data_IF_132347220862
#
_entry.id   IF_132347220862
#
_cell.length_a   1.000
_cell.length_b   1.000
_cell.length_c   1.000
_cell.angle_alpha   90.00
_cell.angle_beta   90.00
_cell.angle_gamma   90.00
#
_symmetry.space_group_name_H-M   'P 1'
#
loop_
_entity.id
_entity.type
_entity.pdbx_description
1 polymer ?
#
# COMPACT_ATOMS: atom_id res chain seq x y z
N UNK A 1 -15.00 -14.40 2.78
CA UNK A 1 -15.61 -13.62 3.81
C UNK A 1 -14.09 -12.95 3.97
N UNK A 2 -13.95 -11.86 3.15
CA UNK A 2 -12.92 -10.45 3.28
C UNK A 2 -14.02 -9.72 2.56
N UNK A 3 -14.36 -8.59 3.07
CA UNK A 3 -14.53 -7.49 3.19
C UNK A 3 -14.15 -6.57 4.37
N UNK A 4 -14.45 -4.89 3.51
CA UNK A 4 -14.84 -4.25 4.62
C UNK A 4 -13.24 -3.13 4.53
N UNK A 5 -12.72 -3.59 3.39
CA UNK A 5 -11.40 -3.00 3.08
C UNK A 5 -11.24 -1.50 1.93
N UNK A 6 -11.84 -0.85 2.30
CA UNK A 6 -11.88 0.26 1.58
C UNK A 6 -10.65 1.73 1.75
N UNK A 7 -10.77 2.40 2.78
CA UNK A 7 -9.84 3.30 3.00
C UNK A 7 -8.65 2.47 3.73
N UNK A 8 -8.78 1.17 4.52
CA UNK A 8 -7.52 0.51 4.88
C UNK A 8 -6.93 -0.67 3.94
N UNK A 9 -7.61 -0.57 2.41
CA UNK A 9 -6.78 -1.19 1.58
C UNK A 9 -6.87 -0.55 0.19
N UNK A 10 -6.55 0.93 0.60
CA UNK A 10 -6.21 2.57 0.71
C UNK A 10 -4.55 2.19 0.92
N UNK A 11 -4.59 1.65 2.27
CA UNK A 11 -3.69 2.04 3.14
C UNK A 11 -2.80 0.20 3.10
N UNK A 12 -3.13 -0.78 2.75
CA UNK A 12 -2.52 -2.37 2.92
C UNK A 12 -2.29 -2.63 1.39
N UNK A 13 -2.94 -2.03 0.51
CA UNK A 13 -2.42 -2.68 -0.99
C UNK A 13 -1.34 -1.85 -1.73
N UNK A 14 -1.27 -0.85 -0.83
CA UNK A 14 0.11 0.28 -1.04
C UNK A 14 1.62 -0.78 -0.22
N UNK A 15 1.31 -2.09 0.67
CA UNK A 15 2.25 -2.76 0.78
C UNK A 15 2.09 -4.03 -0.62
N UNK A 16 1.08 -4.12 -1.26
CA UNK A 16 1.39 -4.93 -2.35
C UNK A 16 1.76 -4.77 -4.00
N UNK A 17 1.45 -3.73 -4.01
CA UNK A 17 0.66 -3.02 -5.52
C UNK A 17 0.57 -1.25 -5.23
N UNK A 18 1.76 -0.46 -5.20
CA UNK A 18 2.16 0.81 -5.61
C UNK A 18 3.57 1.11 -6.25
N UNK A 19 3.45 1.20 -7.47
CA UNK A 19 4.78 1.73 -8.25
C UNK A 19 3.94 3.30 -9.15
N UNK A 20 3.71 4.80 -9.15
CA UNK A 20 5.16 5.57 -9.02
C UNK A 20 4.50 6.75 -9.33
N UNK A 21 5.18 7.75 -10.82
CA UNK A 21 4.85 9.54 -10.80
C UNK A 21 6.04 9.52 -11.30
N UNK A 22 5.62 11.01 -12.13
CA UNK A 22 4.89 12.06 -11.86
C UNK A 22 3.60 12.50 -13.49
N UNK A 23 2.85 13.14 -13.26
CA UNK A 23 2.20 14.22 -14.17
C UNK A 23 1.45 15.03 -13.47
N UNK A 24 1.47 16.42 -13.41
CA UNK A 24 -0.19 17.29 -13.26
C UNK A 24 0.33 18.36 -13.19
N UNK A 25 -0.50 19.33 -13.82
CA UNK A 25 -1.04 20.36 -14.66
C UNK A 25 -0.61 22.11 -13.45
N UNK A 26 -0.16 22.92 -14.45
CA UNK A 26 0.83 23.79 -13.58
C UNK A 26 -0.05 24.82 -13.01
N UNK A 27 0.94 24.90 -11.89
CA UNK A 27 1.20 26.12 -11.33
C UNK A 27 3.14 26.22 -10.72
N UNK A 28 3.25 27.46 -11.35
CA UNK A 28 5.09 28.15 -10.39
C UNK A 28 5.75 26.95 -10.27
N UNK A 29 6.93 26.77 -11.20
CA UNK A 29 8.23 25.83 -10.25
C UNK A 29 8.95 26.28 -8.69
N UNK A 30 8.32 26.09 -7.77
CA UNK A 30 9.40 25.37 -6.73
C UNK A 30 9.96 23.96 -7.24
N UNK A 31 11.11 23.62 -8.05
CA UNK A 31 11.57 22.66 -7.97
C UNK A 31 11.39 21.06 -6.94
N UNK A 32 10.25 19.99 -6.53
CA UNK A 32 10.20 19.70 -5.67
C UNK A 32 11.23 18.87 -6.22
N UNK A 33 12.24 18.58 -4.61
CA UNK A 33 13.53 17.32 -4.80
C UNK A 33 13.15 15.93 -5.12
N UNK A 34 13.83 15.15 -5.77
CA UNK A 34 14.13 13.74 -6.08
C UNK A 34 14.01 13.13 -4.95
N UNK A 35 13.35 11.95 -5.28
CA UNK A 35 13.46 11.26 -4.19
C UNK A 35 15.26 10.72 -3.67
N UNK A 36 16.22 10.67 -4.42
CA UNK A 36 17.23 10.34 -4.28
C UNK A 36 18.02 11.68 -3.78
N UNK A 37 17.64 13.13 -3.59
CA UNK A 37 17.81 14.44 -3.01
C UNK A 37 17.29 14.36 -1.61
N UNK A 38 16.03 13.98 -1.57
CA UNK A 38 15.16 13.37 -0.33
C UNK A 38 15.71 12.66 1.25
N UNK A 39 16.05 11.57 0.36
CA UNK A 39 17.15 10.91 0.67
C UNK A 39 18.33 11.24 1.36
N UNK A 40 19.42 11.88 0.77
CA UNK A 40 20.54 12.39 0.52
C UNK A 40 20.26 13.24 2.21
N UNK A 41 19.54 14.28 1.67
CA UNK A 41 18.93 15.21 2.99
C UNK A 41 18.73 14.43 4.38
N UNK A 42 18.24 13.43 4.08
CA UNK A 42 17.57 12.76 5.44
C UNK A 42 18.89 12.31 5.85
N UNK A 43 19.42 11.07 5.01
CA UNK A 43 21.02 10.25 5.76
C UNK A 43 21.79 11.92 6.36
N UNK A 44 22.29 12.79 5.68
CA UNK A 44 22.54 13.93 5.88
C UNK A 44 22.23 14.39 7.16
N UNK A 45 20.84 14.19 8.18
CA UNK A 45 20.32 14.67 9.68
C UNK A 45 21.41 14.40 10.60
N UNK A 46 21.72 14.91 11.54
CA UNK A 46 22.39 14.86 12.83
C UNK A 46 21.31 14.11 13.67
N UNK A 47 21.88 12.99 14.32
CA UNK A 47 21.17 12.64 15.48
C UNK A 47 20.21 13.33 16.45
N UNK A 48 19.45 12.81 17.27
CA UNK A 48 18.49 13.64 18.11
C UNK A 48 19.58 13.71 19.46
N UNK A 49 19.60 14.30 20.64
CA UNK A 49 19.82 14.45 21.69
C UNK A 49 19.54 14.47 23.03
N UNK A 50 18.07 13.95 22.43
CA UNK A 50 16.73 13.34 23.27
C UNK A 50 16.89 11.67 23.41
N UNK A 51 17.30 11.43 24.88
CA UNK A 51 17.19 10.05 25.04
C UNK A 51 15.74 8.90 24.63
N UNK A 52 16.49 7.79 24.22
CA UNK A 52 15.07 6.97 23.97
C UNK A 52 13.92 7.21 24.31
N UNK A 53 13.41 6.92 25.39
CA UNK A 53 12.27 7.43 26.26
C UNK A 53 11.61 8.47 26.26
N UNK A 54 12.21 9.85 26.08
CA UNK A 54 11.69 11.08 25.58
C UNK A 54 10.96 10.98 23.91
N UNK A 55 11.74 10.69 23.14
CA UNK A 55 11.85 10.07 21.93
C UNK A 55 10.34 8.98 21.52
N UNK A 56 10.49 8.23 22.66
CA UNK A 56 8.90 7.40 22.31
C UNK A 56 7.73 8.15 23.01
N UNK A 57 7.95 8.54 24.19
CA UNK A 57 6.56 9.76 24.08
C UNK A 57 6.55 10.20 22.95
N UNK A 58 6.99 11.47 22.40
CA UNK A 58 7.06 12.15 20.83
C UNK A 58 6.14 11.34 20.16
N UNK A 59 6.71 10.22 19.44
CA UNK A 59 6.14 9.04 18.93
C UNK A 59 4.44 8.87 18.86
N UNK A 60 4.60 8.49 20.39
CA UNK A 60 2.85 8.14 21.33
C UNK A 60 2.53 9.04 20.73
N UNK A 61 2.66 10.34 21.29
CA UNK A 61 1.57 11.80 20.88
C UNK A 61 1.40 11.96 19.62
N UNK A 62 2.16 11.61 18.68
CA UNK A 62 2.13 12.24 17.34
C UNK A 62 0.83 11.72 16.56
N UNK A 63 1.35 10.42 16.50
CA UNK A 63 0.48 9.17 16.41
C UNK A 63 -1.21 9.07 17.18
N UNK A 64 -1.34 9.84 18.13
CA UNK A 64 -2.24 9.83 18.83
C UNK A 64 -2.91 11.32 18.04
N UNK A 65 -2.78 12.08 17.53
CA UNK A 65 -2.64 13.32 16.67
C UNK A 65 -3.08 12.77 15.89
N UNK A 66 -2.50 11.73 14.72
CA UNK A 66 -2.88 11.43 13.47
C UNK A 66 -4.19 10.35 13.67
N UNK A 67 -4.69 9.64 14.63
CA UNK A 67 -5.54 8.82 14.81
C UNK A 67 -6.68 10.00 15.29
N UNK A 68 -6.95 11.09 15.81
CA UNK A 68 -7.87 11.47 16.00
C UNK A 68 -8.06 12.72 14.21
N UNK A 69 -7.32 12.92 13.47
CA UNK A 69 -7.78 13.04 12.34
C UNK A 69 -8.43 12.51 11.67
N UNK A 70 -7.86 10.94 11.43
CA UNK A 70 -8.38 9.68 11.06
C UNK A 70 -9.67 9.55 11.36
N UNK A 71 -10.42 9.21 13.04
CA UNK A 71 -11.61 9.08 13.76
C UNK A 71 -12.54 9.87 13.00
N UNK A 72 -12.29 11.12 12.39
CA UNK A 72 -13.23 12.04 11.66
C UNK A 72 -13.80 11.25 10.43
N UNK A 73 -13.53 10.46 9.67
CA UNK A 73 -13.43 10.35 8.72
C UNK A 73 -14.82 8.86 8.72
N UNK A 74 -15.38 8.77 10.07
CA UNK A 74 -16.08 7.91 10.55
C UNK A 74 -17.61 8.47 10.55
N UNK A 75 -17.79 9.77 10.76
CA UNK A 75 -18.57 10.73 10.41
C UNK A 75 -18.74 11.38 8.76
N UNK A 76 -17.94 10.69 7.94
CA UNK A 76 -18.05 11.27 6.26
C UNK A 76 -19.23 10.84 5.89
N UNK A 77 -20.15 11.32 5.60
CA UNK A 77 -21.15 11.02 4.37
C UNK A 77 -21.11 10.35 3.29
N UNK A 78 -19.95 10.51 2.66
CA UNK A 78 -19.26 9.97 1.31
C UNK A 78 -18.94 8.65 1.63
N UNK A 79 -18.34 8.81 2.38
CA UNK A 79 -17.19 6.68 2.86
C UNK A 79 -18.69 6.13 3.34
N UNK A 80 -19.91 6.56 4.28
CA UNK A 80 -20.65 5.83 4.37
C UNK A 80 -21.71 5.71 3.19
N UNK A 81 -21.77 6.07 2.04
CA UNK A 81 -22.15 5.91 1.11
C UNK A 81 -21.44 5.22 0.39
N UNK A 82 -20.60 5.24 0.09
CA UNK A 82 -19.66 3.88 -0.57
C UNK A 82 -19.82 3.17 -0.05
N UNK A 83 -19.54 2.78 1.26
CA UNK A 83 -19.55 1.23 1.93
C UNK A 83 -21.38 1.02 2.23
N UNK A 84 -22.18 1.84 1.78
CA UNK A 84 -23.12 1.68 1.77
C UNK A 84 -23.60 1.11 0.03
N UNK A 85 -23.14 1.77 -0.90
CA UNK A 85 -22.86 0.85 -2.23
C UNK A 85 -22.22 -0.44 -2.90
N UNK A 86 -21.00 -0.15 -1.84
CA UNK A 86 -20.55 -1.97 -2.21
C UNK A 86 -21.79 -2.78 -1.30
N UNK A 87 -22.26 -2.76 0.12
CA UNK A 87 -23.09 -3.67 0.73
C UNK A 87 -24.57 -3.94 -0.59
N UNK A 88 -24.96 -2.98 -1.23
CA UNK A 88 -25.98 -3.04 -2.17
C UNK A 88 -25.57 -3.93 -3.39
N UNK A 89 -24.04 -3.58 -3.92
CA UNK A 89 -23.60 -4.47 -4.91
C UNK A 89 -23.39 -6.40 -4.14
N UNK A 90 -23.60 -6.08 -3.11
CA UNK A 90 -22.92 -7.54 -2.10
C UNK A 90 -24.73 -7.84 -1.86
N UNK A 91 -25.80 -7.21 -2.08
CA UNK A 91 -26.78 -7.85 -1.73
C UNK A 91 -27.99 -8.68 -3.35
N UNK A 92 -27.30 -7.28 -4.35
CA UNK A 92 -27.32 -8.28 -5.91
C UNK A 92 -26.53 -7.46 -6.74
N UNK A 93 -25.39 -8.04 -6.99
CA UNK A 93 -24.23 -7.52 -7.74
C UNK A 93 -25.09 -7.08 -9.28
N UNK A 94 -24.82 -5.98 -9.49
CA UNK A 94 -24.73 -5.11 -11.09
C UNK A 94 -24.17 -5.84 -12.11
N UNK A 95 -24.60 -6.12 -12.82
CA UNK A 95 -24.00 -6.51 -14.41
C UNK A 95 -23.68 -5.63 -15.34
N UNK A 96 -22.34 -4.95 -14.73
CA UNK A 96 -21.22 -4.25 -15.97
C UNK A 96 -20.50 -5.24 -16.94
N UNK A 97 -20.30 -6.10 -16.93
CA UNK A 97 -19.47 -7.12 -17.76
C UNK A 97 -20.27 -8.30 -18.25
N UNK A 98 -21.33 -8.46 -18.08
CA UNK A 98 -22.10 -9.55 -18.68
C UNK A 98 -21.66 -11.16 -17.64
N UNK A 99 -21.57 -10.40 -15.86
CA UNK A 99 -21.25 -11.49 -15.24
C UNK A 99 -20.32 -12.41 -14.85
N UNK A 100 -19.47 -11.70 -14.86
CA UNK A 100 -17.66 -12.38 -14.31
C UNK A 100 -17.10 -11.44 -13.75
N UNK A 101 -17.14 -10.65 -13.19
CA UNK A 101 -16.52 -9.76 -12.13
C UNK A 101 -17.59 -9.58 -10.75
N UNK A 102 -17.18 -9.78 -9.49
CA UNK A 102 -18.11 -9.46 -8.45
C UNK A 102 -18.98 -7.94 -8.31
N UNK A 103 -18.08 -6.94 -8.93
CA UNK A 103 -18.44 -5.83 -9.05
C UNK A 103 -18.35 -4.86 -7.86
N UNK A 104 -17.01 -4.11 -7.23
CA UNK A 104 -16.58 -3.76 -6.19
C UNK A 104 -16.90 -2.05 -6.90
N UNK A 105 -17.14 -1.00 -6.01
CA UNK A 105 -17.44 0.58 -6.08
C UNK A 105 -16.14 0.89 -6.99
N UNK A 106 -15.38 -0.28 -6.50
CA UNK A 106 -13.64 0.41 -7.36
C UNK A 106 -13.57 -0.34 -8.99
N UNK A 107 -14.54 -0.95 -9.18
CA UNK A 107 -14.58 -1.65 -10.50
C UNK A 107 -15.17 -0.67 -11.80
N UNK A 108 -16.11 -0.11 -11.03
CA UNK A 108 -17.39 1.39 -11.30
C UNK A 108 -16.09 1.91 -11.98
N UNK A 109 -15.17 2.70 -11.42
CA UNK A 109 -14.34 3.35 -11.57
C UNK A 109 -13.19 3.33 -13.03
N UNK A 110 -12.80 1.81 -13.18
CA UNK A 110 -12.05 1.46 -14.17
C UNK A 110 -12.83 1.20 -15.05
N UNK A 111 -13.96 1.35 -16.00
CA UNK A 111 -14.21 1.01 -17.25
C UNK A 111 -14.59 2.26 -18.07
N UNK A 112 -14.72 1.68 -19.10
CA UNK A 112 -14.45 2.31 -20.24
C UNK A 112 -15.82 1.49 -21.11
N UNK A 113 -16.65 2.69 -21.85
CA UNK A 113 -17.91 2.05 -23.13
C UNK A 113 -18.89 1.29 -22.50
N UNK A 114 -19.29 1.08 -21.09
CA UNK A 114 -20.47 0.34 -20.47
C UNK A 114 -21.13 1.41 -19.99
N UNK A 115 -22.21 1.83 -20.47
CA UNK A 115 -23.24 3.21 -19.54
C UNK A 115 -24.55 2.64 -19.27
N UNK A 116 -25.28 2.56 -18.05
CA UNK A 116 -26.37 2.63 -17.91
C UNK A 116 -27.01 3.24 -17.01
N UNK A 117 -27.73 3.10 -16.33
CA UNK A 117 -27.98 3.84 -14.86
C UNK A 117 -29.27 3.08 -14.05
N UNK A 118 -28.65 2.43 -13.16
CA UNK A 118 -28.82 1.51 -12.45
C UNK A 118 -29.94 2.01 -10.82
N UNK A 119 -30.88 1.89 -10.57
CA UNK A 119 -31.63 2.68 -9.87
C UNK A 119 -32.41 1.43 -8.36
N UNK A 120 -31.64 1.56 -7.06
CA UNK A 120 -31.63 0.07 -6.16
C UNK A 120 -33.37 0.42 -5.83
N UNK A 121 -34.07 -0.79 -5.76
CA UNK A 121 -35.47 -1.35 -5.34
C UNK A 121 -35.05 -1.76 -3.88
N UNK A 122 -35.71 -1.24 -3.06
CA UNK A 122 -35.62 -1.71 -1.80
C UNK A 122 -36.70 -2.46 -1.24
N UNK A 123 -37.52 -2.61 -2.27
CA UNK A 123 -38.77 -3.71 -1.87
C UNK A 123 -38.41 -4.91 -2.51
N UNK A 124 -37.74 -4.87 -3.64
CA UNK A 124 -36.99 -6.12 -4.24
C UNK A 124 -35.96 -6.89 -4.25
N UNK A 125 -35.15 -5.86 -3.48
CA UNK A 125 -33.84 -5.85 -2.87
C UNK A 125 -32.41 -6.29 -4.42
N UNK A 126 -32.95 -5.47 -5.45
CA UNK A 126 -32.79 -5.84 -6.76
C UNK A 126 -32.03 -4.46 -7.80
N UNK A 127 -31.21 -4.11 -8.55
CA UNK A 127 -30.97 -2.69 -9.40
C UNK A 127 -32.12 -3.16 -10.33
N UNK A 128 -32.95 -1.83 -10.99
CA UNK A 128 -33.07 -2.28 -11.89
C UNK A 128 -32.59 -0.77 -13.15
N UNK A 129 -31.71 -2.00 -13.67
CA UNK A 129 -31.18 -1.24 -15.08
C UNK A 129 -32.22 -0.22 -15.96
N UNK A 130 -31.87 0.62 -16.39
CA UNK A 130 -32.04 1.45 -17.55
C UNK A 130 -31.38 1.89 -18.83
N UNK A 131 -31.23 1.96 -20.26
CA UNK A 131 -30.33 2.27 -20.61
C UNK A 131 -29.86 3.86 -20.76
N UNK A 132 -28.23 3.88 -20.62
CA UNK A 132 -27.84 4.88 -20.95
C UNK A 132 -26.60 5.37 -21.97
N UNK A 133 -25.72 6.20 -23.07
CA UNK A 133 -24.67 6.21 -23.34
C UNK A 133 -24.04 7.30 -23.09
N UNK A 134 -24.13 8.00 -22.31
CA UNK A 134 -23.30 9.40 -21.82
C UNK A 134 -23.08 9.44 -20.26
N UNK A 135 -23.17 8.31 -19.34
CA UNK A 135 -22.69 7.79 -17.97
C UNK A 135 -22.94 6.37 -17.51
N UNK A 136 -22.37 5.78 -16.71
CA UNK A 136 -22.22 4.73 -15.83
C UNK A 136 -23.19 5.28 -14.87
N UNK A 137 -24.24 5.38 -14.07
CA UNK A 137 -24.94 5.38 -12.69
C UNK A 137 -25.70 5.18 -11.81
N UNK A 138 -25.12 5.04 -10.59
CA UNK A 138 -26.17 4.25 -9.63
C UNK A 138 -26.71 5.08 -8.35
N UNK A 139 -28.03 4.86 -8.12
CA UNK A 139 -29.05 5.48 -7.90
C UNK A 139 -29.74 4.90 -6.41
N UNK A 140 -29.16 5.21 -5.20
CA UNK A 140 -29.08 4.25 -4.04
C UNK A 140 -29.49 5.53 -2.98
N UNK A 141 -29.51 4.65 -1.96
CA UNK A 141 -29.69 5.16 -0.16
C UNK A 141 -28.73 5.66 0.45
N UNK A 142 -28.28 6.55 0.90
CA UNK A 142 -26.75 7.58 1.70
C UNK A 142 -26.33 5.94 3.05
N UNK A 143 -27.51 5.60 3.51
CA UNK A 143 -27.44 4.66 4.27
C UNK A 143 -28.10 3.61 4.53
N UNK A 144 -27.44 2.46 5.12
CA UNK A 144 -28.45 1.41 4.94
C UNK A 144 -29.73 1.09 5.93
N UNK A 145 -29.68 1.92 6.80
CA UNK A 145 -30.95 2.82 7.41
C UNK A 145 -31.68 3.56 6.75
N UNK A 146 -31.56 3.85 5.56
CA UNK A 146 -32.66 4.61 4.37
C UNK A 146 -32.92 3.92 3.19
N UNK A 147 -34.34 4.07 2.68
CA UNK A 147 -34.78 3.09 1.63
C UNK A 147 -35.16 4.27 0.77
N UNK A 148 -34.57 5.34 0.97
CA UNK A 148 -35.31 6.14 -0.07
C UNK A 148 -33.54 6.92 -0.76
N UNK A 149 -33.98 6.57 -2.27
CA UNK A 149 -32.52 6.96 -2.99
C UNK A 149 -32.66 8.68 -3.30
N UNK A 150 -31.64 8.67 -2.02
CA UNK A 150 -31.05 10.18 -1.93
C UNK A 150 -29.74 10.32 -2.82
N UNK A 151 -29.33 9.48 -3.29
CA UNK A 151 -27.28 9.36 -3.55
C UNK A 151 -27.43 8.85 -4.56
N UNK A 152 -26.51 9.75 -4.99
CA UNK A 152 -26.28 9.26 -7.24
C UNK A 152 -24.29 8.90 -7.08
N UNK A 153 -23.64 8.21 -7.15
CA UNK A 153 -22.62 8.03 -7.91
C UNK A 153 -23.11 7.80 -9.46
N UNK A 154 -22.07 8.74 -10.49
CA UNK A 154 -22.17 9.11 -11.55
C UNK A 154 -20.67 9.27 -12.11
N UNK A 155 -20.32 8.05 -13.55
CA UNK A 155 -18.34 8.14 -13.49
C UNK A 155 -18.73 8.35 -15.56
N UNK A 156 -18.23 8.64 -15.73
CA UNK A 156 -17.79 9.11 -17.48
C UNK A 156 -15.99 8.24 -17.68
N UNK A 157 -16.29 8.07 -18.72
CA UNK A 157 -14.72 6.92 -18.93
C UNK A 157 -14.22 7.28 -20.58
N UNK A 158 -12.79 7.56 -20.66
CA UNK A 158 -12.40 7.85 -22.21
C UNK A 158 -11.48 6.72 -22.27
N UNK A 159 -12.07 5.63 -23.38
CA UNK A 159 -11.25 4.51 -23.89
C UNK A 159 -10.19 4.68 -24.36
N UNK A 160 -9.13 3.56 -23.93
CA UNK A 160 -8.37 3.52 -24.78
C UNK A 160 -8.26 2.42 -26.08
N UNK A 161 -7.33 2.40 -26.66
CA UNK A 161 -6.96 1.69 -27.56
C UNK A 161 -6.42 0.09 -26.99
N UNK A 162 -6.40 0.12 -26.12
CA UNK A 162 -6.06 -1.34 -25.28
C UNK A 162 -7.36 -2.09 -24.45
N UNK A 163 -7.34 -3.62 -25.42
CA UNK A 163 -8.74 -4.07 -25.07
C UNK A 163 -8.38 -5.45 -24.22
N UNK A 164 -9.08 -5.36 -22.79
CA UNK A 164 -8.64 -6.77 -22.51
C UNK A 164 -9.92 -7.76 -22.69
N UNK A 165 -9.34 -9.00 -22.32
CA UNK A 165 -10.24 -10.37 -22.78
C UNK A 165 -10.62 -10.58 -21.40
N UNK A 166 -11.78 -10.85 -21.44
CA UNK A 166 -12.75 -11.31 -20.23
C UNK A 166 -13.17 -12.72 -20.10
N UNK A 167 -12.28 -13.53 -19.26
CA UNK A 167 -13.60 -15.36 -19.74
C UNK A 167 -14.62 -15.16 -19.62
N UNK A 168 -15.57 -15.09 -20.35
CA UNK A 168 -16.82 -15.14 -20.17
C UNK A 168 -17.73 -16.64 -19.55
N UNK A 169 -17.43 -17.66 -20.24
CA UNK A 169 -17.88 -18.84 -19.91
C UNK A 169 -17.82 -19.56 -21.45
N UNK A 170 -17.67 -20.87 -21.00
CA UNK A 170 -17.33 -22.07 -21.70
C UNK A 170 -18.08 -23.13 -22.90
N UNK A 171 -18.67 -22.66 -24.04
CA UNK A 171 -19.32 -23.44 -24.95
C UNK A 171 -19.34 -24.70 -24.87
N UNK A 172 -19.20 -25.85 -24.21
CA UNK A 172 -19.10 -27.42 -24.13
C UNK A 172 -19.89 -28.15 -25.75
N UNK A 173 -20.49 -27.38 -26.31
CA UNK A 173 -21.34 -27.81 -27.51
C UNK A 173 -20.13 -27.64 -28.59
N UNK A 174 -19.40 -26.40 -28.53
CA UNK A 174 -18.58 -25.74 -29.51
C UNK A 174 -16.82 -25.86 -29.01
N UNK A 175 -16.49 -26.55 -27.83
CA UNK A 175 -14.80 -26.72 -27.67
C UNK A 175 -14.28 -25.07 -27.38
N UNK A 176 -15.28 -24.24 -26.89
CA UNK A 176 -14.69 -23.01 -27.14
C UNK A 176 -14.84 -21.95 -25.69
N UNK A 177 -13.59 -21.13 -25.40
CA UNK A 177 -13.98 -20.34 -24.13
C UNK A 177 -14.84 -19.18 -25.27
N UNK A 178 -15.99 -18.46 -24.37
CA UNK A 178 -16.80 -17.46 -24.89
C UNK A 178 -15.88 -16.20 -23.97
N UNK A 179 -15.42 -15.58 -24.50
CA UNK A 179 -14.85 -13.77 -23.81
C UNK A 179 -15.71 -12.82 -23.96
N UNK A 180 -15.85 -11.64 -22.91
CA UNK A 180 -16.36 -10.51 -23.24
C UNK A 180 -15.39 -9.94 -23.39
N UNK A 181 -15.01 -8.65 -23.85
CA UNK A 181 -13.96 -7.27 -24.17
C UNK A 181 -14.10 -6.41 -23.96
N UNK A 182 -13.10 -5.33 -23.24
CA UNK A 182 -13.66 -4.23 -22.78
C UNK A 182 -12.41 -3.32 -22.81
N UNK A 183 -12.34 -2.31 -23.49
CA UNK A 183 -11.61 -0.78 -23.10
C UNK A 183 -11.01 -0.28 -21.87
N UNK A 184 -9.51 -1.03 -21.60
CA UNK A 184 -9.10 0.34 -20.50
C UNK A 184 -9.31 1.81 -20.26
N UNK A 185 -9.68 2.54 -19.49
CA UNK A 185 -10.00 3.76 -19.51
C UNK A 185 -8.19 4.52 -19.74
N UNK A 186 -8.19 5.67 -19.97
CA UNK A 186 -7.08 6.49 -20.27
C UNK A 186 -7.57 7.45 -19.01
N UNK A 187 -8.84 7.62 -18.96
CA UNK A 187 -8.77 8.43 -17.86
C UNK A 187 -10.85 7.92 -17.22
N UNK A 188 -10.95 8.15 -16.09
CA UNK A 188 -12.28 8.38 -15.65
C UNK A 188 -12.58 9.37 -14.71
N UNK A 189 -13.52 9.82 -14.74
CA UNK A 189 -14.50 10.67 -13.76
C UNK A 189 -15.85 10.68 -13.06
N UNK A 190 -15.70 10.51 -11.85
CA UNK A 190 -17.11 10.55 -10.62
C UNK A 190 -17.38 11.44 -10.07
N UNK A 191 -18.76 11.65 -9.86
CA UNK A 191 -19.05 12.38 -8.99
C UNK A 191 -20.23 11.90 -8.08
N UNK A 192 -19.87 11.29 -6.61
CA UNK A 192 -21.19 11.36 -6.01
C UNK A 192 -21.92 12.38 -5.42
N UNK A 193 -22.81 12.16 -5.43
CA UNK A 193 -23.93 13.30 -4.54
C UNK A 193 -24.59 12.47 -3.75
N UNK A 194 -24.93 13.57 -2.59
CA UNK A 194 -25.89 13.23 -1.71
C UNK A 194 -26.80 14.47 -1.35
N UNK A 195 -28.30 13.97 -1.39
CA UNK A 195 -28.96 15.06 -1.31
C UNK A 195 -28.93 16.41 -2.45
N UNK A 196 -28.45 15.61 -3.90
CA UNK A 196 -28.10 16.37 -5.24
C UNK A 196 -27.04 17.28 -4.94
N UNK A 197 -26.52 17.55 -3.57
CA UNK A 197 -24.82 17.82 -3.29
C UNK A 197 -24.00 17.15 -3.95
N UNK A 198 -22.54 17.82 -3.93
CA UNK A 198 -21.47 16.75 -4.22
C UNK A 198 -21.20 16.61 -2.66
N UNK A 199 -20.67 15.38 -2.17
CA UNK A 199 -20.09 14.77 -1.84
C UNK A 199 -18.82 14.16 -1.67
N UNK A 200 -18.53 13.43 -2.98
CA UNK A 200 -17.10 13.03 -3.22
C UNK A 200 -16.90 13.27 -4.41
N UNK A 201 -15.54 13.40 -5.19
CA UNK A 201 -15.41 13.54 -6.42
C UNK A 201 -14.16 12.71 -6.49
N UNK A 202 -13.85 11.86 -7.74
CA UNK A 202 -12.58 11.04 -8.17
C UNK A 202 -12.45 11.33 -9.41
N UNK A 203 -10.87 11.36 -9.66
CA UNK A 203 -10.13 11.51 -11.08
C UNK A 203 -9.54 10.34 -10.81
N UNK A 204 -9.43 9.87 -12.24
CA UNK A 204 -8.25 8.56 -12.85
C UNK A 204 -7.65 8.97 -13.88
N UNK A 205 -6.52 9.37 -13.98
CA UNK A 205 -5.88 8.49 -15.32
C UNK A 205 -4.87 7.30 -15.62
N UNK A 206 -4.45 7.19 -16.70
CA UNK A 206 -3.99 5.47 -17.49
C UNK A 206 -3.70 6.03 -18.53
N UNK A 207 -1.75 5.73 -18.60
CA UNK A 207 -1.62 6.01 -19.90
C UNK A 207 -0.64 4.55 -19.74
N UNK A 208 -0.48 3.58 -20.99
CA UNK A 208 -0.76 1.92 -21.65
C UNK A 208 0.44 2.03 -22.33
N UNK A 209 1.68 1.03 -22.01
CA UNK A 209 2.26 0.63 -23.24
C UNK A 209 1.45 -0.38 -24.57
N UNK A 210 1.34 -0.44 -26.04
CA UNK A 210 0.67 -0.83 -26.69
C UNK A 210 0.58 -2.73 -26.66
N UNK A 211 0.86 -3.19 -26.00
CA UNK A 211 1.15 -4.65 -25.26
C UNK A 211 0.93 -4.97 -23.91
N UNK A 212 0.44 -4.59 -22.50
CA UNK A 212 0.58 -4.32 -21.64
C UNK A 212 -0.88 -3.78 -20.86
N UNK A 213 -1.74 -4.80 -19.84
CA UNK A 213 -3.24 -4.20 -19.48
C UNK A 213 -2.69 -3.58 -18.07
N UNK A 214 -1.73 -3.89 -17.27
CA UNK A 214 -0.90 -3.30 -16.84
C UNK A 214 -0.68 -1.85 -17.21
N UNK A 215 -0.99 -0.57 -16.57
CA UNK A 215 -0.37 0.96 -17.02
C UNK A 215 0.84 1.44 -16.83
N UNK A 216 1.39 1.65 -18.05
CA UNK A 216 2.32 2.31 -17.91
C UNK A 216 2.75 3.34 -16.52
N UNK A 217 1.61 4.37 -17.01
CA UNK A 217 1.59 5.66 -15.97
C UNK A 217 0.13 5.76 -15.60
N UNK A 218 -0.39 6.32 -14.45
CA UNK A 218 -1.57 5.70 -13.32
C UNK A 218 -1.89 6.97 -12.40
N UNK A 219 -2.60 7.23 -12.13
CA UNK A 219 -3.16 8.31 -11.69
C UNK A 219 -4.49 8.47 -10.89
N UNK A 220 -4.93 8.63 -9.33
CA UNK A 220 -5.82 8.60 -8.92
C UNK A 220 -6.11 9.81 -7.72
N UNK A 221 -7.26 10.18 -7.78
CA UNK A 221 -7.38 11.31 -6.75
C UNK A 221 -8.85 11.04 -6.46
N UNK A 222 -9.08 10.79 -5.17
CA UNK A 222 -10.29 10.78 -4.46
C UNK A 222 -10.60 12.06 -3.31
N UNK A 223 -11.65 12.87 -3.54
CA UNK A 223 -11.58 14.26 -2.80
C UNK A 223 -13.15 14.77 -1.71
N UNK A 224 -13.29 14.70 -0.88
CA UNK A 224 -14.50 14.18 -0.23
C UNK A 224 -14.89 15.59 0.39
N UNK A 225 -16.11 15.77 0.80
CA UNK A 225 -16.32 17.49 1.09
C UNK A 225 -16.60 17.57 2.24
N UNK A 226 -16.26 16.47 3.63
CA UNK A 226 -15.45 16.83 4.70
C UNK A 226 -14.22 17.21 4.57
N UNK A 227 -13.53 17.26 3.72
CA UNK A 227 -12.07 17.51 3.40
C UNK A 227 -10.98 16.46 3.44
N UNK A 228 -11.52 15.68 3.44
CA UNK A 228 -10.05 14.46 3.13
C UNK A 228 -9.56 14.71 1.51
N UNK A 229 -9.03 14.24 1.09
CA UNK A 229 -8.18 13.91 -0.05
C UNK A 229 -7.35 13.31 -0.29
N UNK A 230 -7.46 12.15 -0.60
CA UNK A 230 -6.68 10.49 -1.00
C UNK A 230 -5.63 10.46 -2.57
N UNK A 231 -4.78 11.00 -2.82
CA UNK A 231 -4.09 10.63 -4.31
C UNK A 231 -2.54 9.05 -4.44
N UNK A 232 -2.86 8.90 -5.56
CA UNK A 232 -2.26 7.60 -5.59
C UNK A 232 -1.56 7.98 -7.24
N UNK A 233 -0.20 7.78 -7.27
CA UNK A 233 0.11 7.56 -8.80
C UNK A 233 1.09 6.20 -8.99
N UNK A 234 0.77 6.07 -10.97
CA UNK A 234 1.83 5.49 -11.38
C UNK A 234 3.34 5.85 -12.51
N UNK A 235 3.87 5.20 -12.84
CA UNK A 235 4.87 6.00 -14.13
C UNK A 235 6.28 4.93 -13.92
N UNK A 236 5.99 3.45 -14.77
CA UNK A 236 7.02 2.15 -14.69
C UNK A 236 8.74 3.16 -15.84
N UNK A 237 9.19 2.95 -15.54
CA UNK A 237 10.55 3.08 -16.04
C UNK A 237 11.89 2.79 -15.65
N UNK A 238 13.02 3.90 -16.08
CA UNK A 238 14.75 2.93 -15.50
C UNK A 238 14.77 3.32 -13.71
N UNK A 239 13.75 3.59 -13.63
CA UNK A 239 12.96 3.82 -12.12
C UNK A 239 11.85 3.63 -11.95
N UNK A 240 11.26 2.54 -10.88
CA UNK A 240 9.65 2.58 -11.01
C UNK A 240 9.57 3.79 -9.78
N UNK A 241 8.98 4.47 -9.93
CA UNK A 241 8.93 5.54 -8.15
C UNK A 241 7.69 4.98 -7.52
N UNK A 242 7.25 5.59 -6.80
CA UNK A 242 5.88 5.71 -5.82
C UNK A 242 5.51 6.95 -5.23
N UNK A 243 3.84 7.16 -5.43
CA UNK A 243 3.63 8.79 -4.68
C UNK A 243 2.14 7.78 -4.37
N UNK A 244 1.92 7.86 -2.54
CA UNK A 244 0.18 8.12 -2.17
C UNK A 244 0.56 9.25 -1.00
N UNK A 245 -0.67 9.80 -1.09
CA UNK A 245 -0.77 11.03 -0.29
C UNK A 245 -2.36 10.92 0.21
N UNK A 246 -2.77 10.49 1.76
CA UNK A 246 -3.21 11.12 2.49
C UNK A 246 -3.85 12.61 3.42
N UNK A 247 -4.80 13.23 3.39
CA UNK A 247 -4.66 14.96 3.69
C UNK A 247 -5.99 15.16 4.41
N UNK A 248 -6.27 16.08 5.09
CA UNK A 248 -7.25 16.25 5.41
C UNK A 248 -7.52 17.76 5.94
N UNK A 249 -8.16 18.24 5.16
CA UNK A 249 -8.42 20.06 5.10
C UNK A 249 -6.84 20.61 5.04
N UNK A 250 -6.05 19.56 3.64
CA UNK A 250 -4.85 20.80 3.33
C UNK A 250 -4.15 20.10 4.26
N UNK A 251 -4.06 19.36 5.59
CA UNK A 251 -3.11 19.22 5.93
C UNK A 251 -2.65 16.98 6.07
N UNK A 252 -1.57 17.38 5.35
CA UNK A 252 -1.08 16.03 5.32
C UNK A 252 -0.77 15.11 6.71
N UNK A 253 -1.59 13.99 6.79
CA UNK A 253 -1.63 12.61 7.23
C UNK A 253 -1.02 11.70 7.34
N UNK A 254 -0.79 11.25 6.06
CA UNK A 254 -0.27 10.30 5.57
C UNK A 254 0.90 10.44 4.32
N UNK A 255 2.30 9.99 3.73
CA UNK A 255 2.65 10.74 2.57
C UNK A 255 3.62 9.30 2.51
N UNK A 256 3.69 8.85 1.01
CA UNK A 256 4.77 7.83 0.92
C UNK A 256 5.18 8.00 -0.21
N UNK A 257 6.61 7.97 -0.62
CA UNK A 257 7.05 8.52 -2.02
C UNK A 257 8.31 7.19 -1.75
N UNK A 258 8.05 6.04 -2.90
CA UNK A 258 9.27 5.31 -3.48
C UNK A 258 9.59 5.17 -4.51
N UNK A 259 10.70 4.42 -4.58
CA UNK A 259 11.76 4.18 -5.71
C UNK A 259 12.57 3.39 -6.25
N UNK A 260 12.55 2.44 -6.89
CA UNK A 260 12.68 1.07 -7.62
C UNK A 260 13.08 1.00 -8.87
N UNK A 261 14.67 0.44 -9.04
CA UNK A 261 15.26 0.06 -10.09
C UNK A 261 14.93 -1.72 -10.24
N UNK A 262 14.55 -2.15 -9.80
CA UNK A 262 14.13 -3.48 -9.83
C UNK A 262 13.14 -3.78 -11.01
N UNK A 263 13.18 -4.70 -11.63
CA UNK A 263 12.18 -5.82 -12.65
C UNK A 263 11.01 -5.79 -12.44
N UNK A 264 10.34 -4.68 -12.15
CA UNK A 264 8.85 -5.33 -11.38
C UNK A 264 7.96 -6.70 -12.41
N UNK A 265 7.58 -6.16 -13.14
CA UNK A 265 7.46 -7.09 -14.05
C UNK A 265 7.72 -8.75 -14.50
N UNK A 266 9.25 -9.13 -14.48
CA UNK A 266 9.93 -10.04 -14.58
C UNK A 266 9.90 -10.47 -12.92
N UNK A 267 9.58 -10.01 -11.85
CA UNK A 267 9.79 -10.50 -10.21
C UNK A 267 8.08 -11.30 -10.68
N UNK A 268 6.80 -10.74 -11.11
CA UNK A 268 5.91 -10.98 -10.91
C UNK A 268 5.67 -11.88 -11.78
N UNK A 269 6.23 -12.27 -12.93
CA UNK A 269 6.45 -13.56 -13.54
C UNK A 269 7.35 -14.89 -13.13
N UNK A 270 8.20 -14.13 -12.36
CA UNK A 270 9.15 -15.28 -11.49
C UNK A 270 9.71 -14.62 -10.37
N UNK A 271 9.53 -15.09 -8.79
CA UNK A 271 10.14 -14.49 -7.77
C UNK A 271 11.46 -14.99 -7.51
N UNK A 272 12.24 -16.30 -7.81
CA UNK A 272 12.89 -17.24 -7.72
C UNK A 272 14.78 -16.54 -8.54
N UNK A 273 13.93 -15.64 -9.78
CA UNK A 273 14.99 -14.83 -10.01
C UNK A 273 15.56 -13.51 -9.68
N UNK A 274 16.77 -13.61 -8.97
CA UNK A 274 17.72 -12.45 -8.28
C UNK A 274 18.28 -11.52 -9.37
N UNK A 275 18.12 -11.77 -10.47
CA UNK A 275 18.47 -10.72 -11.63
C UNK A 275 17.75 -9.73 -11.59
N UNK A 276 16.53 -9.63 -11.06
CA UNK A 276 15.34 -9.17 -11.53
C UNK A 276 14.66 -8.16 -10.19
N UNK A 277 16.24 -8.02 -9.06
CA UNK A 277 16.32 -7.52 -7.82
C UNK A 277 17.34 -6.12 -8.24
N UNK A 278 16.61 -5.52 -7.47
CA UNK A 278 17.49 -3.94 -7.45
C UNK A 278 17.80 -2.92 -6.35
N UNK A 279 17.63 -1.40 -6.65
CA UNK A 279 17.63 -0.91 -5.20
C UNK A 279 16.31 -0.67 -4.93
N UNK A 280 15.59 -0.46 -3.74
CA UNK A 280 14.25 -0.41 -3.30
C UNK A 280 14.07 0.81 -2.51
N UNK A 281 13.99 1.95 -2.67
CA UNK A 281 14.04 3.29 -1.81
C UNK A 281 12.82 3.70 -1.60
N UNK A 282 12.21 4.36 0.29
CA UNK A 282 11.19 4.90 0.25
C UNK A 282 10.88 5.72 1.20
N UNK A 283 10.15 6.42 1.27
CA UNK A 283 9.74 7.57 2.28
C UNK A 283 8.63 7.12 2.26
N UNK A 284 8.33 7.22 4.47
CA UNK A 284 6.73 7.00 4.94
C UNK A 284 6.67 8.17 5.58
N UNK A 285 5.99 9.36 5.63
CA UNK A 285 6.21 9.99 6.43
C UNK A 285 4.35 10.20 7.12
N UNK A 286 4.34 10.45 8.45
CA UNK A 286 3.86 10.14 9.39
C UNK A 286 3.49 11.69 10.42
N UNK A 287 2.35 12.58 9.70
CA UNK A 287 1.83 14.15 9.53
C UNK A 287 2.56 14.29 9.12
N UNK A 288 2.82 16.05 9.93
CA UNK A 288 3.85 16.57 9.49
C UNK A 288 5.64 16.43 9.84
N UNK A 289 5.41 15.34 11.11
CA UNK A 289 6.57 14.90 11.83
C UNK A 289 7.60 14.17 11.79
N UNK A 290 7.16 13.05 11.39
CA UNK A 290 7.90 11.80 11.60
C UNK A 290 8.15 11.27 10.13
N UNK A 291 9.53 10.85 9.61
CA UNK A 291 9.84 9.96 8.50
C UNK A 291 10.51 8.52 9.28
N UNK A 292 10.16 7.85 8.33
CA UNK A 292 10.83 6.45 7.86
C UNK A 292 11.41 6.31 6.50
N UNK A 293 12.56 6.41 6.70
CA UNK A 293 13.77 6.08 5.19
C UNK A 293 14.08 4.84 5.56
N UNK A 294 13.51 4.13 3.91
CA UNK A 294 14.24 2.79 3.67
C UNK A 294 15.12 3.63 2.41
N UNK A 295 16.34 3.16 2.24
CA UNK A 295 17.53 3.30 1.55
C UNK A 295 18.20 2.04 1.06
N UNK A 296 17.89 1.14 -0.11
CA UNK A 296 18.64 -0.26 0.05
C UNK A 296 18.94 -0.55 -1.29
N UNK A 297 19.56 -1.69 -1.57
CA UNK A 297 20.45 -2.56 -2.61
C UNK A 297 20.21 -3.98 -2.31
N UNK A 298 18.88 -4.87 -2.78
CA UNK A 298 19.11 -5.91 -2.37
C UNK A 298 19.38 -6.57 -3.79
N UNK A 299 19.96 -5.99 -4.88
CA UNK A 299 20.48 -7.24 -5.52
C UNK A 299 22.48 -7.00 -5.36
N UNK A 300 22.91 -6.10 -4.24
CA UNK A 300 24.53 -6.20 -3.37
C UNK A 300 24.39 -7.02 -2.40
N UNK A 301 22.52 -6.96 -1.98
CA UNK A 301 22.71 -7.92 -0.73
C UNK A 301 22.62 -9.07 -1.05
N UNK A 302 22.01 -9.94 -2.02
CA UNK A 302 21.61 -10.73 -2.69
C UNK A 302 22.71 -11.44 -3.05
N UNK A 303 24.10 -10.34 -3.72
CA UNK A 303 25.46 -10.81 -3.96
C UNK A 303 26.42 -11.50 -2.82
N UNK A 304 26.46 -10.49 -1.63
CA UNK A 304 27.16 -10.38 -0.59
C UNK A 304 26.62 -12.33 0.41
N UNK A 305 25.25 -12.21 -0.04
CA UNK A 305 25.01 -13.66 0.72
C UNK A 305 25.13 -14.32 -0.29
N UNK A 306 25.03 -14.58 -1.38
CA UNK A 306 25.83 -15.52 -2.08
C UNK A 306 26.99 -15.90 -1.88
N UNK A 307 28.10 -14.82 -1.85
CA UNK A 307 29.38 -15.16 -1.56
C UNK A 307 29.60 -15.51 0.08
N UNK A 308 28.76 -14.84 1.02
CA UNK A 308 28.93 -15.79 2.28
C UNK A 308 28.40 -17.26 2.48
N UNK A 309 27.29 -17.56 1.35
CA UNK A 309 27.06 -18.87 1.82
C UNK A 309 27.81 -20.05 0.86
N UNK A 310 28.76 -19.36 -0.30
CA UNK A 310 29.88 -20.23 -0.73
C UNK A 310 30.97 -19.88 -0.41
N UNK A 311 31.15 -19.20 1.06
CA UNK A 311 32.34 -18.98 1.74
C UNK A 311 32.49 -19.90 3.13
N UNK A 312 31.44 -20.42 3.90
CA UNK A 312 31.39 -20.80 4.79
C UNK A 312 31.04 -22.46 4.83
N UNK A 313 31.66 -23.28 4.76
CA UNK A 313 31.80 -24.77 3.89
C UNK A 313 30.64 -25.69 5.07
N UNK A 314 29.66 -26.35 4.51
CA UNK A 314 28.94 -27.03 5.35
C UNK A 314 29.00 -28.29 5.95
N UNK A 315 29.42 -28.74 7.11
CA UNK A 315 29.67 -29.44 8.01
C UNK A 315 29.29 -31.04 7.28
N UNK A 316 30.49 -32.15 7.63
CA UNK A 316 30.31 -33.34 7.29
C UNK A 316 29.06 -34.40 8.06
N UNK A 317 28.37 -34.43 7.40
CA UNK A 317 27.46 -35.73 8.15
C UNK A 317 27.83 -36.23 9.19
N UNK A 318 28.78 -36.87 8.48
CA UNK A 318 29.37 -38.22 9.13
C UNK A 318 30.61 -37.97 9.86
N UNK A 319 30.64 -36.79 10.65
CA UNK A 319 32.07 -36.74 11.96
C UNK A 319 31.23 -36.36 13.30
N UNK A 320 31.74 -37.32 13.75
CA UNK A 320 31.95 -37.15 15.61
C UNK A 320 31.06 -35.55 15.63
N UNK A 321 32.19 -34.60 15.43
CA UNK A 321 31.93 -33.44 15.22
C UNK A 321 30.74 -32.49 14.80
N UNK A 322 29.81 -33.19 14.10
CA UNK A 322 28.69 -32.73 13.02
C UNK A 322 27.87 -31.64 13.78
N UNK A 323 27.75 -31.85 14.86
CA UNK A 323 26.30 -30.91 15.93
C UNK A 323 27.01 -29.84 15.96
N UNK A 324 28.46 -29.54 16.33
CA UNK A 324 29.25 -28.19 17.28
C UNK A 324 29.69 -27.51 15.88
N UNK A 325 30.07 -28.43 14.90
CA UNK A 325 30.63 -27.79 13.50
C UNK A 325 28.81 -27.36 12.73
N UNK A 326 27.56 -27.95 13.02
CA UNK A 326 26.72 -27.26 12.31
C UNK A 326 26.27 -25.86 13.40
N UNK A 327 26.22 -26.29 14.54
CA UNK A 327 26.04 -24.84 15.49
C UNK A 327 26.60 -23.89 15.35
N UNK A 328 28.40 -24.02 14.89
CA UNK A 328 29.54 -23.08 14.11
C UNK A 328 29.10 -22.54 12.65
N UNK A 329 28.07 -23.67 11.87
CA UNK A 329 27.57 -22.81 10.45
C UNK A 329 26.44 -22.36 10.93
N UNK A 330 25.66 -22.26 11.28
CA UNK A 330 24.30 -21.35 11.37
C UNK A 330 24.84 -19.92 12.08
N UNK A 331 25.60 -20.46 13.08
CA UNK A 331 26.44 -18.86 13.76
C UNK A 331 26.76 -17.65 12.26
N UNK A 332 27.80 -18.80 12.36
CA UNK A 332 28.42 -17.83 10.91
C UNK A 332 27.61 -17.13 9.72
N UNK A 333 26.71 -18.38 9.50
CA UNK A 333 25.65 -17.84 8.59
C UNK A 333 24.53 -16.72 8.70
N UNK A 334 24.32 -16.87 10.23
CA UNK A 334 23.23 -15.17 10.64
C UNK A 334 24.09 -14.34 10.93
N UNK A 335 25.40 -14.30 11.47
CA UNK A 335 26.07 -13.00 12.04
C UNK A 335 26.44 -12.91 10.47
N UNK A 336 26.93 -13.53 9.69
CA UNK A 336 27.08 -12.74 8.58
C UNK A 336 25.77 -12.13 7.39
N UNK A 337 25.04 -12.90 7.64
CA UNK A 337 23.58 -12.60 6.96
C UNK A 337 23.16 -11.22 7.36
N UNK A 338 23.18 -10.69 9.35
CA UNK A 338 22.76 -9.50 9.96
C UNK A 338 24.26 -8.53 9.21
N UNK A 339 25.26 -8.53 9.34
CA UNK A 339 26.19 -7.93 8.70
C UNK A 339 25.86 -7.08 7.42
N UNK A 340 25.45 -8.27 6.29
CA UNK A 340 25.16 -7.69 5.32
C UNK A 340 23.74 -6.80 4.50
N UNK A 341 22.50 -7.55 5.62
CA UNK A 341 21.61 -6.78 6.29
C UNK A 341 22.48 -5.04 6.26
N UNK A 342 22.90 -5.10 7.36
CA UNK A 342 23.37 -3.49 7.84
C UNK A 342 24.52 -2.72 7.03
N UNK A 343 24.78 -3.41 6.36
CA UNK A 343 25.68 -3.28 5.03
C UNK A 343 24.44 -2.22 3.85
N UNK A 344 23.50 -3.07 3.29
CA UNK A 344 23.00 -2.90 2.42
C UNK A 344 21.86 -2.67 2.17
N UNK A 345 21.13 -2.56 3.88
CA UNK A 345 19.89 -1.96 3.81
C UNK A 345 19.95 -0.45 5.10
N UNK A 346 19.99 0.72 4.79
CA UNK A 346 19.69 1.91 5.57
C UNK A 346 18.18 2.04 5.96
N UNK A 347 17.84 1.76 7.09
CA UNK A 347 16.30 1.87 7.54
C UNK A 347 16.57 2.91 9.08
N UNK A 348 15.86 4.16 8.77
CA UNK A 348 16.31 5.29 9.79
C UNK A 348 14.93 5.99 10.06
N UNK A 349 14.82 6.46 11.26
CA UNK A 349 13.60 6.95 11.95
C UNK A 349 13.82 8.13 12.15
N UNK A 350 13.07 9.08 11.57
CA UNK A 350 13.59 10.70 11.81
C UNK A 350 12.08 11.35 12.16
N UNK A 351 12.98 12.37 12.89
CA UNK A 351 11.96 13.60 13.20
C UNK A 351 12.03 14.36 12.32
N UNK A 352 11.22 15.01 11.20
CA UNK A 352 11.44 15.98 10.30
C UNK A 352 11.05 17.36 11.10
N UNK A 353 10.34 17.58 12.21
CA UNK A 353 9.84 18.64 13.17
C UNK A 353 11.16 19.41 14.33
N UNK A 354 11.79 17.83 14.45
CA UNK A 354 12.92 18.76 15.30
C UNK A 354 14.40 18.09 14.02
N UNK A 355 14.56 18.43 12.74
CA UNK A 355 15.05 18.07 11.76
C UNK A 355 16.51 16.96 12.09
N UNK A 356 15.96 16.07 12.85
CA UNK A 356 16.90 15.40 13.39
C UNK A 356 16.51 13.74 13.13
N UNK A 357 17.44 12.65 13.29
CA UNK A 357 17.58 10.98 12.89
C UNK A 357 17.47 10.93 14.19
N UNK A 358 16.49 10.01 14.83
CA UNK A 358 16.40 9.26 16.06
C UNK A 358 16.77 7.94 16.40
N UNK A 359 16.89 7.33 15.31
CA UNK A 359 17.66 5.88 15.32
C UNK A 359 17.46 5.16 13.87
N UNK A 360 18.70 4.76 13.96
CA UNK A 360 18.78 3.60 12.54
C UNK A 360 17.96 2.34 13.30
N UNK A 361 17.58 1.37 11.83
CA UNK A 361 17.31 0.08 12.43
C UNK A 361 18.58 -0.98 12.10
N UNK A 362 19.27 -1.36 12.78
CA UNK A 362 19.77 -2.49 12.24
C UNK A 362 19.49 -3.99 13.30
N UNK A 363 20.04 -4.96 12.09
CA UNK A 363 19.36 -6.67 12.50
C UNK A 363 20.82 -7.10 12.80
N UNK A 364 20.51 -7.84 14.03
CA UNK A 364 21.33 -8.81 14.55
C UNK A 364 20.80 -10.38 15.03
N UNK A 365 21.93 -11.25 14.95
CA UNK A 365 21.81 -12.59 14.84
C UNK A 365 21.73 -12.91 16.27
N UNK A 366 20.61 -13.24 16.71
CA UNK A 366 20.28 -14.02 18.35
C UNK A 366 20.10 -15.43 18.55
N UNK A 367 20.91 -15.75 19.24
CA UNK A 367 20.25 -17.73 19.58
C UNK A 367 19.15 -18.09 19.81
N UNK A 368 18.43 -18.64 18.90
CA UNK A 368 16.99 -18.97 19.53
C UNK A 368 17.12 -19.87 20.71
N UNK A 369 15.92 -19.27 21.81
CA UNK A 369 15.69 -20.42 22.71
C UNK A 369 14.97 -21.60 22.60
N UNK A 370 15.84 -22.41 22.49
CA UNK A 370 14.88 -23.96 22.14
C UNK A 370 14.84 -24.78 23.65
N UNK A 371 13.60 -24.77 23.55
CA UNK A 371 13.06 -25.28 24.99
C UNK A 371 13.25 -26.82 24.93
N UNK A 372 13.88 -27.38 23.79
CA UNK A 372 13.85 -28.99 23.91
C UNK A 372 15.44 -28.92 23.70
N UNK A 373 15.94 -29.97 24.23
CA UNK A 373 18.00 -30.24 24.16
C UNK A 373 18.07 -29.84 22.77
N UNK A 374 18.09 -29.36 22.09
CA UNK A 374 19.03 -29.36 20.18
C UNK A 374 20.33 -29.28 21.04
N UNK A 375 21.22 -30.35 20.19
CA UNK A 375 22.14 -30.72 19.96
C UNK A 375 23.07 -29.68 18.92
N UNK A 376 22.10 -28.79 18.67
CA UNK A 376 22.46 -27.77 17.52
C UNK A 376 21.88 -26.61 17.23
N UNK A 377 22.61 -25.32 17.65
CA UNK A 377 22.47 -23.91 17.88
C UNK A 377 22.06 -23.17 16.49
N UNK A 378 20.39 -22.52 16.74
CA UNK A 378 19.69 -22.14 15.44
C UNK A 378 19.60 -20.51 16.17
N UNK A 379 19.50 -19.17 14.78
CA UNK A 379 19.98 -17.82 14.92
C UNK A 379 18.68 -17.57 14.63
N UNK A 380 17.86 -16.33 14.94
CA UNK A 380 16.76 -15.47 14.39
C UNK A 380 17.40 -13.96 13.95
N UNK A 381 16.95 -13.68 12.89
CA UNK A 381 17.11 -12.32 12.52
C UNK A 381 16.20 -11.07 13.76
N UNK A 382 16.62 -10.38 14.63
CA UNK A 382 16.09 -9.66 15.48
C UNK A 382 16.83 -8.08 14.99
N UNK A 383 15.39 -7.14 14.81
CA UNK A 383 16.05 -6.05 14.51
C UNK A 383 15.95 -4.76 15.87
N UNK A 384 16.92 -4.27 16.21
CA UNK A 384 16.82 -3.14 17.03
C UNK A 384 17.11 -1.83 16.66
N UNK A 385 16.81 -0.70 16.99
CA UNK A 385 16.50 0.80 17.16
C UNK A 385 18.33 1.70 17.72
N UNK A 386 19.11 1.57 16.78
CA UNK A 386 20.30 2.39 17.12
C UNK A 386 20.21 3.85 17.55
N UNK A 387 20.28 4.55 18.82
CA UNK A 387 20.75 5.72 19.09
C UNK A 387 21.62 6.13 18.80
N UNK A 388 22.16 7.70 19.04
CA UNK A 388 23.00 8.65 18.73
C UNK A 388 24.76 8.09 20.02
N UNK A 389 24.10 7.90 21.10
CA UNK A 389 25.20 7.23 22.22
C UNK A 389 25.50 5.57 21.50
N UNK A 390 24.44 4.74 20.80
CA UNK A 390 25.00 3.42 20.48
C UNK A 390 24.82 2.92 21.29
N UNK A 391 23.60 3.17 22.28
CA UNK A 391 22.45 2.25 22.96
C UNK A 391 21.38 1.86 22.04
N UNK A 392 21.50 0.28 21.87
CA UNK A 392 20.44 -0.55 20.74
C UNK A 392 19.46 -0.82 22.01
N UNK A 393 18.07 -0.97 21.19
CA UNK A 393 16.85 -1.23 22.09
C UNK A 393 16.59 -1.99 21.11
N UNK A 394 16.08 -3.53 21.25
CA UNK A 394 14.84 -4.37 20.26
C UNK A 394 13.84 -3.80 20.26
N UNK A 395 13.42 -3.97 18.89
CA UNK A 395 12.92 -2.95 18.06
C UNK A 395 11.21 -3.26 18.28
N UNK A 396 10.92 -4.77 18.87
CA UNK A 396 9.55 -5.58 19.48
C UNK A 396 9.42 -4.58 20.84
N UNK A 397 10.74 -4.85 21.76
CA UNK A 397 10.62 -4.38 23.34
C UNK A 397 10.40 -2.93 23.42
N UNK A 398 10.46 -2.07 22.66
CA UNK A 398 10.58 -0.56 22.09
C UNK A 398 9.20 0.02 22.18
N UNK A 399 8.28 -1.05 20.90
CA UNK A 399 7.12 -0.36 20.93
C UNK A 399 5.75 -1.31 21.50
N UNK A 400 6.59 -2.37 22.06
CA UNK A 400 5.25 -3.20 23.15
C UNK A 400 4.24 -2.63 24.00
N UNK A 401 5.77 -1.67 25.06
CA UNK A 401 4.37 -0.85 25.98
C UNK A 401 4.50 0.69 25.01
N UNK A 402 3.49 1.27 26.23
CA UNK A 402 3.04 2.47 25.99
C UNK A 402 2.07 3.14 24.41
N UNK A 403 2.09 2.48 23.51
CA UNK A 403 1.63 2.13 22.38
C UNK A 403 0.30 1.29 22.60
N UNK A 404 -0.31 0.98 23.21
CA UNK A 404 -1.40 0.48 23.72
C UNK A 404 -2.49 1.76 23.53
N UNK A 405 -2.44 2.60 23.59
CA UNK A 405 -3.85 3.62 23.50
C UNK A 405 -3.83 3.70 22.19
N UNK A 406 -2.62 3.75 21.35
CA UNK A 406 -2.90 4.21 19.72
C UNK A 406 -3.32 2.88 19.34
N UNK A 407 -2.74 1.91 20.26
CA UNK A 407 -3.34 0.51 19.18
C UNK A 407 -4.86 0.26 19.49
N UNK A 408 -5.29 0.08 20.24
CA UNK A 408 -6.84 0.76 21.16
C UNK A 408 -8.09 1.21 19.94
N UNK A 409 -7.13 2.79 20.24
CA UNK A 409 -7.74 3.67 19.02
C UNK A 409 -8.04 3.09 17.24
N UNK A 410 -6.56 2.55 16.95
CA UNK A 410 -6.44 2.07 15.92
C UNK A 410 -7.45 0.68 15.68
N UNK A 411 -7.67 -0.01 16.44
CA UNK A 411 -8.51 -0.96 16.50
C UNK A 411 -10.37 -0.23 16.08
N UNK A 412 -10.09 0.25 17.35
CA UNK A 412 -11.45 1.01 17.41
C UNK A 412 -11.74 2.13 16.15
N UNK A 413 -10.97 2.09 15.19
CA UNK A 413 -10.95 2.69 13.86
C UNK A 413 -11.00 2.07 13.04
N UNK A 414 -11.08 0.59 12.99
CA UNK A 414 -10.77 -0.21 12.29
C UNK A 414 -12.22 -0.60 12.27
N UNK A 415 -12.53 -1.36 13.65
CA UNK A 415 -13.99 -1.78 14.05
C UNK A 415 -15.07 -0.35 13.83
N UNK A 416 -14.69 0.57 13.27
CA UNK A 416 -15.92 1.10 12.38
C UNK A 416 -16.55 1.39 11.38
N UNK A 417 -15.46 0.37 10.46
CA UNK A 417 -16.14 0.04 8.74
C UNK A 417 -15.89 -1.08 8.81
N UNK A 418 -15.65 -1.93 9.81
CA UNK A 418 -16.27 -3.37 10.29
C UNK A 418 -17.75 -3.72 9.88
N UNK A 419 -18.37 -2.58 9.93
CA UNK A 419 -19.85 -3.22 10.48
C UNK A 419 -20.94 -4.10 9.76
#
# INVERSE_FOLDING_TARGET
>A
MIKKILLLSLVASQLTISCSSEDSPETTPTTEQTLAEQIAEIVAKPYSTLPPSQQKVKLEAEANEMLVQLDKSKTSSAIEALENLNRLLDISSVDIFNGKNDNQAEDILNVSGVYGVYTWKNTDQKWEKTASTTELKFVFPAKESQTTNNTTLSTKSVSSDIKIEIYDSYDWEADVDVNDFVYLPTSSEAILKIDEKEAATFAQTAKYSTKNESPDEFAFKMTTNDGYTWETSGKKGVENTAKATLTYNGKTLIDFNSGSNANIDGLIDNDELVQYRGKANGLFKLMDNFVILADTDLATAAADDTTLENSVPYPVYNSETYYSELSTYHKKIAEGKAANFNKNMKLILVSKKDGTKIADIVQHSVKEENPWESLVDYYNPVYYLKFSDNTEVEMEAYFSEGFSTFETKFEDFIKAFEK
#
